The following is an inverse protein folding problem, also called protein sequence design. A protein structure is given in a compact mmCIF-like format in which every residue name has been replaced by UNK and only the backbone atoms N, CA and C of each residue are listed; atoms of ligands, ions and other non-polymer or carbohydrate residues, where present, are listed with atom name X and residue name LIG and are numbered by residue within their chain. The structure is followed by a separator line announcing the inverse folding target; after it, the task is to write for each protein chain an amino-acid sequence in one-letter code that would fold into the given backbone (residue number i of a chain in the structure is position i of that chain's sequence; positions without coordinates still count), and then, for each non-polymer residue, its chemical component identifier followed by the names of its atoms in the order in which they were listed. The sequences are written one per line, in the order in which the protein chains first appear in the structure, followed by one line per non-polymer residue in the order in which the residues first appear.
data_IF_942105237016
#
_entry.id   IF_942105237016
#
_cell.length_a   1.000
_cell.length_b   1.000
_cell.length_c   1.000
_cell.angle_alpha   90.00
_cell.angle_beta   90.00
_cell.angle_gamma   90.00
#
_symmetry.space_group_name_H-M   'P 1'
#
loop_
_entity.id
_entity.type
_entity.pdbx_description
1 polymer ?
#
# COMPACT_ATOMS: atom_id res chain seq x y z
N UNK A 1 -0.55 -7.53 -43.65
CA UNK A 1 -0.10 -7.37 -42.29
C UNK A 1 -0.49 -6.23 -41.80
N UNK A 2 -1.52 -5.93 -41.26
CA UNK A 2 -2.39 -7.50 -39.77
C UNK A 2 -1.44 -7.18 -38.65
N UNK A 3 -2.05 -5.82 -38.06
CA UNK A 3 -1.72 -5.14 -36.58
C UNK A 3 -2.92 -5.41 -35.50
N UNK A 4 -4.18 -5.96 -36.32
CA UNK A 4 -5.20 -5.99 -35.37
C UNK A 4 -5.32 -7.21 -34.72
N UNK A 5 -4.82 -8.31 -35.00
CA UNK A 5 -4.62 -9.46 -34.41
C UNK A 5 -3.62 -10.11 -33.10
N UNK A 6 -3.27 -9.00 -32.52
CA UNK A 6 -2.21 -9.51 -31.74
C UNK A 6 -2.61 -9.12 -30.41
N UNK A 7 -3.90 -8.30 -30.06
CA UNK A 7 -4.34 -7.31 -29.08
C UNK A 7 -5.47 -8.36 -28.50
N UNK A 8 -6.08 -9.17 -29.08
CA UNK A 8 -7.26 -10.06 -28.26
C UNK A 8 -7.08 -11.52 -28.17
N UNK A 9 -5.95 -12.13 -28.31
CA UNK A 9 -6.14 -13.66 -27.87
C UNK A 9 -6.63 -13.33 -26.49
N UNK A 10 -8.11 -13.21 -26.42
CA UNK A 10 -8.98 -13.84 -24.85
C UNK A 10 -8.60 -14.53 -24.26
N UNK A 11 -7.68 -14.04 -22.72
CA UNK A 11 -7.66 -15.12 -21.67
C UNK A 11 -8.28 -16.08 -21.64
N UNK A 12 -8.22 -17.08 -21.89
CA UNK A 12 -9.13 -18.21 -21.35
C UNK A 12 -8.71 -19.21 -20.12
N UNK A 13 -7.98 -18.70 -19.30
CA UNK A 13 -6.93 -19.36 -18.47
C UNK A 13 -8.24 -19.24 -17.25
N UNK A 14 -8.49 -20.40 -16.98
CA UNK A 14 -9.50 -20.13 -15.52
C UNK A 14 -8.77 -20.28 -13.97
N UNK A 15 -7.70 -19.63 -13.88
CA UNK A 15 -6.85 -19.08 -12.82
C UNK A 15 -8.28 -19.11 -11.29
N UNK A 16 -8.33 -20.43 -11.04
CA UNK A 16 -9.36 -20.29 -9.51
C UNK A 16 -8.09 -19.15 -8.87
N UNK A 17 -9.16 -17.73 -9.04
CA UNK A 17 -9.23 -16.41 -7.90
C UNK A 17 -9.74 -17.00 -6.71
N UNK A 18 -9.17 -17.44 -5.78
CA UNK A 18 -9.32 -17.79 -4.02
C UNK A 18 -9.04 -16.57 -3.44
N UNK A 19 -10.51 -15.73 -3.08
CA UNK A 19 -9.97 -14.60 -1.99
C UNK A 19 -9.14 -15.06 -0.96
N UNK A 20 -9.27 -16.61 -0.62
CA UNK A 20 -8.18 -17.01 0.53
C UNK A 20 -6.44 -16.69 0.29
N UNK A 21 -6.12 -16.62 -1.54
CA UNK A 21 -4.89 -17.05 -1.76
C UNK A 21 -4.71 -15.65 -1.90
N UNK A 22 -5.53 -14.69 -2.17
CA UNK A 22 -4.89 -13.11 -2.29
C UNK A 22 -4.76 -12.93 -0.82
N UNK A 23 -5.70 -12.90 0.72
CA UNK A 23 -5.19 -12.92 1.76
C UNK A 23 -3.55 -13.34 2.14
N UNK A 24 -3.39 -14.64 2.05
CA UNK A 24 -2.28 -15.44 1.70
C UNK A 24 -1.03 -14.04 1.32
N UNK A 25 -1.61 -14.10 0.03
CA UNK A 25 -0.35 -13.49 -0.65
C UNK A 25 0.35 -12.24 -0.47
N UNK A 26 -1.08 -11.06 -0.14
CA UNK A 26 -1.15 -10.12 0.26
C UNK A 26 -0.89 -9.64 2.10
N UNK A 27 -0.41 -10.41 2.71
CA UNK A 27 -0.66 -10.75 3.83
C UNK A 27 0.55 -9.44 4.54
N UNK A 28 2.11 -9.37 4.34
CA UNK A 28 2.75 -8.42 4.59
C UNK A 28 2.10 -7.36 4.04
N UNK A 29 1.36 -6.70 2.81
CA UNK A 29 0.40 -5.32 2.96
C UNK A 29 0.06 -5.02 3.92
N UNK A 30 -1.19 -6.40 4.07
CA UNK A 30 -2.17 -5.95 5.06
C UNK A 30 -1.59 -5.76 6.91
N UNK A 31 -0.17 -6.47 7.03
CA UNK A 31 0.55 -6.24 8.07
C UNK A 31 0.92 -4.96 8.69
N UNK A 32 2.11 -4.81 7.30
CA UNK A 32 3.01 -3.22 7.69
C UNK A 32 2.28 -2.19 6.71
N UNK A 33 1.55 -2.15 5.91
CA UNK A 33 1.36 -0.98 5.08
C UNK A 33 -0.22 -0.85 5.65
N UNK A 34 -1.49 -1.55 6.19
CA UNK A 34 -1.85 -1.37 7.06
C UNK A 34 -2.35 -1.23 8.44
N UNK A 35 -2.13 -2.12 9.06
CA UNK A 35 -1.84 -2.40 10.40
C UNK A 35 -1.19 -1.27 11.05
N UNK A 36 0.21 -2.12 10.65
CA UNK A 36 1.50 -0.92 11.17
C UNK A 36 1.88 0.27 11.16
N UNK A 37 1.34 0.85 9.65
CA UNK A 37 1.57 2.31 9.06
C UNK A 37 0.15 2.72 10.46
N UNK A 38 -0.92 2.07 10.70
CA UNK A 38 -1.82 2.54 10.79
C UNK A 38 -1.75 3.10 12.61
N UNK A 39 -1.38 1.82 12.87
CA UNK A 39 -0.64 1.53 14.48
C UNK A 39 0.21 2.74 14.75
N UNK A 40 1.76 3.12 13.92
CA UNK A 40 2.63 4.08 14.58
C UNK A 40 2.25 5.11 13.99
N UNK A 41 1.40 5.66 13.18
CA UNK A 41 0.51 7.22 12.99
C UNK A 41 -0.38 7.50 13.90
N UNK A 42 -1.21 6.48 14.48
CA UNK A 42 -2.00 6.67 15.40
C UNK A 42 -0.92 7.04 16.91
N UNK A 43 -0.09 5.72 17.03
CA UNK A 43 0.84 6.65 18.41
C UNK A 43 1.35 7.57 18.45
N UNK A 44 2.15 8.20 16.89
CA UNK A 44 2.81 9.29 16.91
C UNK A 44 1.78 10.45 17.25
N UNK A 45 0.57 10.26 16.77
CA UNK A 45 -0.13 11.61 17.02
C UNK A 45 -0.80 11.43 18.44
N UNK A 46 -0.93 10.67 18.98
CA UNK A 46 -1.82 10.63 20.32
C UNK A 46 -0.50 10.70 21.64
N UNK A 47 0.89 10.88 21.31
CA UNK A 47 1.77 10.70 22.40
C UNK A 47 2.43 12.27 21.46
N UNK A 48 1.96 12.91 20.81
CA UNK A 48 2.66 14.52 20.92
C UNK A 48 3.57 14.08 20.13
N UNK A 49 4.52 13.01 19.90
CA UNK A 49 5.79 12.90 19.35
C UNK A 49 6.03 12.63 17.56
N UNK A 50 5.14 12.97 16.86
CA UNK A 50 5.15 13.49 15.35
C UNK A 50 3.83 14.17 15.24
N UNK A 51 4.39 14.95 14.09
CA UNK A 51 3.49 15.73 13.21
C UNK A 51 3.26 14.53 12.14
N UNK A 52 1.71 14.78 11.43
CA UNK A 52 1.68 13.95 10.15
C UNK A 52 1.79 15.13 8.87
N UNK A 53 3.15 15.26 7.99
CA UNK A 53 3.76 16.17 7.78
C UNK A 53 2.80 16.06 6.28
N UNK A 54 2.43 15.09 5.96
CA UNK A 54 0.82 15.30 4.77
C UNK A 54 -0.05 15.83 4.72
N UNK A 55 -0.04 17.06 3.61
CA UNK A 55 -1.26 18.00 4.20
C UNK A 55 -2.57 17.05 3.82
N UNK A 56 -2.44 16.19 2.98
CA UNK A 56 -3.95 15.81 2.33
C UNK A 56 -4.36 14.77 3.28
N UNK A 57 -3.15 14.01 4.25
CA UNK A 57 -3.71 12.77 5.54
C UNK A 57 -4.00 13.77 6.51
N UNK A 58 -3.16 15.17 6.50
CA UNK A 58 -3.28 15.65 7.72
C UNK A 58 -5.16 16.33 7.89
N UNK A 59 -5.13 17.03 6.65
CA UNK A 59 -6.34 17.43 6.42
C UNK A 59 -7.50 16.54 6.56
N UNK A 60 -7.06 15.29 6.03
CA UNK A 60 -8.47 14.37 6.33
C UNK A 60 -9.02 13.66 8.09
N UNK A 61 -7.43 13.32 8.49
CA UNK A 61 -7.03 12.98 9.75
C UNK A 61 -7.73 14.81 10.92
N UNK A 62 -7.75 15.75 10.41
CA UNK A 62 -8.46 17.02 11.20
C UNK A 62 -9.78 16.70 11.05
N UNK A 63 -10.31 16.64 9.51
CA UNK A 63 -12.11 16.55 9.20
C UNK A 63 -12.63 15.61 10.18
N UNK A 64 -11.98 14.44 9.57
CA UNK A 64 -12.82 12.84 9.65
C UNK A 64 -12.19 12.32 10.52
N UNK A 65 -11.06 12.65 11.37
CA UNK A 65 -10.33 11.69 12.80
C UNK A 65 -9.82 10.77 12.22
N UNK A 66 -9.39 9.49 12.78
CA UNK A 66 -8.56 8.49 12.99
C UNK A 66 -9.06 7.40 11.44
N UNK A 67 -10.56 7.73 11.57
CA UNK A 67 -11.62 6.16 10.46
C UNK A 67 -10.89 6.80 9.22
N UNK A 68 -10.68 7.81 8.82
CA UNK A 68 -10.89 8.45 7.33
C UNK A 68 -9.12 7.47 7.14
N UNK A 69 -7.89 7.61 8.34
CA UNK A 69 -7.27 6.35 7.61
C UNK A 69 -7.30 5.13 7.37
N UNK A 70 -8.11 4.75 7.99
CA UNK A 70 -8.30 3.55 7.71
C UNK A 70 -8.99 3.09 6.87
N UNK A 71 -10.16 4.22 5.82
CA UNK A 71 -11.09 3.88 4.50
C UNK A 71 -10.08 4.23 3.83
N UNK A 72 -9.24 5.23 3.40
CA UNK A 72 -7.93 5.05 2.61
C UNK A 72 -7.40 4.04 2.52
N UNK A 73 -6.89 3.15 3.15
CA UNK A 73 -6.22 2.16 3.70
C UNK A 73 -6.91 1.01 3.08
N UNK A 74 -7.90 0.77 3.13
CA UNK A 74 -9.39 0.19 2.66
C UNK A 74 -9.71 -0.03 1.39
N UNK A 75 -9.55 1.42 0.73
CA UNK A 75 -9.57 1.53 -1.00
C UNK A 75 -8.67 1.26 -1.48
N UNK A 76 -7.16 1.26 -0.85
CA UNK A 76 -5.91 0.99 -1.37
C UNK A 76 -5.88 -0.42 -1.55
N UNK A 77 -6.47 -1.41 -0.79
CA UNK A 77 -6.67 -2.90 -0.85
C UNK A 77 -7.41 -2.80 -1.71
N UNK A 78 -8.63 -2.52 -2.03
CA UNK A 78 -9.79 -3.20 -3.24
C UNK A 78 -8.82 -2.56 -4.37
N UNK A 79 -8.11 -1.80 -4.47
CA UNK A 79 -7.70 -1.33 -5.77
C UNK A 79 -6.54 -2.50 -6.39
N UNK A 80 -5.81 -3.15 -5.32
CA UNK A 80 -4.76 -4.17 -5.02
C UNK A 80 -6.03 -5.41 -5.15
N UNK A 81 -6.60 -4.95 -4.74
CA UNK A 81 -7.74 -6.41 -5.47
C UNK A 81 -8.12 -6.93 -6.70
N UNK A 82 -8.25 -5.75 -7.11
CA UNK A 82 -8.91 -5.50 -8.67
C UNK A 82 -7.45 -5.48 -9.28
N UNK A 83 -6.50 -5.19 -8.93
CA UNK A 83 -4.94 -5.35 -9.93
C UNK A 83 -4.88 -6.98 -9.85
N UNK A 84 -4.82 -7.58 -8.89
CA UNK A 84 -4.11 -9.00 -8.37
C UNK A 84 -5.62 -9.65 -9.26
N UNK A 85 -6.78 -9.56 -9.50
CA UNK A 85 -8.05 -10.04 -10.49
C UNK A 85 -7.34 -9.68 -11.88
N UNK A 86 -6.75 -8.64 -12.23
CA UNK A 86 -6.68 -8.55 -13.69
C UNK A 86 -5.32 -8.87 -13.90
N UNK A 87 -4.15 -8.88 -13.02
CA UNK A 87 -2.76 -9.54 -13.66
C UNK A 87 -2.71 -11.40 -13.66
N UNK A 88 -3.77 -11.85 -12.79
CA UNK A 88 -3.98 -13.06 -12.83
C UNK A 88 -5.12 -13.60 -13.71
N UNK A 89 -5.71 -13.04 -14.46
CA UNK A 89 -6.87 -12.79 -15.76
C UNK A 89 -5.81 -13.61 -17.06
N UNK A 90 -4.85 -12.45 -16.86
CA UNK A 90 -4.48 -12.22 -18.28
C UNK A 90 -2.72 -12.73 -17.99
N UNK A 91 -2.45 -13.73 -16.87
CA UNK A 91 -1.36 -14.13 -16.70
C UNK A 91 -0.52 -13.52 -16.57
N UNK A 92 -0.12 -12.66 -15.72
CA UNK A 92 1.03 -11.65 -15.71
C UNK A 92 1.21 -11.79 -13.99
N UNK A 93 1.25 -12.96 -14.00
CA UNK A 93 2.40 -13.28 -11.98
C UNK A 93 3.40 -12.66 -12.06
N UNK A 94 4.00 -12.53 -12.85
CA UNK A 94 5.87 -12.08 -12.59
C UNK A 94 5.63 -10.16 -12.04
N UNK A 95 4.54 -9.79 -12.90
CA UNK A 95 4.14 -8.18 -12.32
C UNK A 95 2.96 -7.88 -11.14
N UNK A 96 2.25 -9.07 -10.95
CA UNK A 96 1.67 -8.91 -9.57
C UNK A 96 2.69 -9.69 -8.10
N UNK A 97 3.54 -10.19 -8.72
CA UNK A 97 4.48 -10.52 -7.33
C UNK A 97 5.91 -9.46 -7.82
N UNK A 98 5.99 -8.61 -8.29
CA UNK A 98 6.72 -7.31 -8.47
C UNK A 98 5.91 -6.33 -7.68
N UNK A 99 4.60 -6.15 -7.86
CA UNK A 99 4.02 -5.23 -7.29
C UNK A 99 3.01 -5.42 -6.06
N UNK A 100 3.08 -6.91 -5.46
CA UNK A 100 3.03 -7.23 -3.92
C UNK A 100 4.20 -6.60 -2.99
N UNK A 101 5.24 -6.96 -3.76
CA UNK A 101 6.41 -7.27 -2.73
C UNK A 101 7.28 -5.58 -2.82
N UNK A 102 6.81 -4.47 -3.96
CA UNK A 102 7.17 -3.43 -3.70
C UNK A 102 6.05 -2.52 -2.51
N UNK A 103 5.01 -2.98 -2.80
CA UNK A 103 3.76 -2.41 -1.87
C UNK A 103 4.16 -2.76 -0.12
N UNK A 104 4.71 -4.21 -0.14
CA UNK A 104 5.06 -4.59 1.25
C UNK A 104 5.69 -3.67 1.63
N UNK A 105 7.26 -3.86 0.74
CA UNK A 105 8.54 -3.28 1.13
C UNK A 105 7.86 -1.46 1.39
N UNK A 106 7.41 -0.84 0.36
CA UNK A 106 6.83 0.22 0.75
C UNK A 106 6.35 0.94 2.22
N UNK A 107 5.19 -0.42 3.20
CA UNK A 107 4.62 -0.54 3.67
C UNK A 107 6.12 -0.72 5.58
N UNK A 108 7.04 -1.55 4.89
CA UNK A 108 7.79 -1.44 5.89
C UNK A 108 8.63 -0.07 5.98
N UNK A 109 8.73 0.51 4.86
CA UNK A 109 9.53 2.04 5.06
C UNK A 109 8.94 2.85 5.39
N UNK A 110 7.22 3.07 5.53
CA UNK A 110 6.67 3.76 6.13
C UNK A 110 6.69 3.87 7.65
N UNK A 111 6.66 1.97 8.00
CA UNK A 111 6.29 1.87 9.34
C UNK A 111 7.55 2.38 10.46
N UNK A 112 8.85 2.04 9.33
CA UNK A 112 10.28 2.65 9.96
C UNK A 112 10.77 4.08 10.19
N UNK A 113 10.20 4.72 9.42
CA UNK A 113 9.84 6.38 9.05
C UNK A 113 9.18 6.78 10.18
N UNK A 114 7.63 6.09 10.63
CA UNK A 114 7.09 6.41 11.62
C UNK A 114 7.83 6.47 13.02
N UNK A 115 8.41 5.33 13.37
CA UNK A 115 8.99 4.50 14.32
C UNK A 115 10.25 5.61 15.04
N UNK A 116 10.95 5.96 13.67
CA UNK A 116 12.12 6.85 13.93
C UNK A 116 11.64 8.18 14.14
N UNK A 117 10.81 9.06 13.61
CA UNK A 117 9.92 9.90 14.00
C UNK A 117 9.51 9.61 15.61
N UNK A 118 8.97 8.92 16.36
CA UNK A 118 8.51 8.57 16.78
C UNK A 118 9.74 8.65 18.16
N UNK A 119 10.93 7.70 17.76
CA UNK A 119 12.29 7.78 18.49
C UNK A 119 13.21 9.08 18.86
N UNK A 120 12.47 9.94 17.60
CA UNK A 120 13.38 11.32 17.71
C UNK A 120 14.58 10.95 16.72
N UNK A 121 14.62 9.90 16.38
CA UNK A 121 15.74 10.17 14.97
C UNK A 121 15.12 11.02 13.75
N UNK A 122 14.71 11.97 13.43
CA UNK A 122 14.13 12.50 12.32
C UNK A 122 13.97 11.76 11.30
N UNK A 123 12.80 11.85 10.29
CA UNK A 123 12.14 11.53 9.03
C UNK A 123 13.59 11.17 8.21
N UNK A 124 13.97 10.20 7.96
CA UNK A 124 15.24 9.50 6.55
C UNK A 124 14.46 9.73 5.37
N UNK A 125 13.43 9.67 5.45
CA UNK A 125 12.31 10.10 3.93
C UNK A 125 12.65 11.49 3.72
N UNK A 126 12.16 12.73 4.60
CA UNK A 126 12.46 13.84 4.15
C UNK A 126 14.11 14.23 3.87
N UNK A 127 14.82 14.16 4.22
CA UNK A 127 15.99 14.12 4.10
C UNK A 127 16.48 13.53 2.76
N UNK A 128 16.14 12.42 2.33
CA UNK A 128 16.09 11.72 0.99
C UNK A 128 15.51 12.08 -0.01
N UNK A 129 14.25 13.10 0.30
CA UNK A 129 13.34 13.85 -0.46
C UNK A 129 14.38 15.52 -1.07
N UNK A 130 14.54 15.88 0.07
CA UNK A 130 14.59 17.42 0.55
C UNK A 130 16.45 17.79 -0.38
N UNK A 131 16.73 16.69 -0.71
CA UNK A 131 18.60 16.34 -1.47
C UNK A 131 19.60 17.36 -0.52
N UNK A 132 19.35 16.97 1.16
CA UNK A 132 20.62 17.26 1.83
C UNK A 132 21.20 16.59 2.95
#
# INVERSE_FOLDING_TARGET
MGLETAYCKVCPMHAKIGIRDFFYETRYIFLFYVIGDIATTVFALESELGYEANSIISGFLANYGYASLVLIKLLFLFICFLDYVYLKKCNYLSTWNATRHCVSLLGILLVVNNILVIGGAGSPLDRLLDGY
#
